data_IF_427806475959
#
_entry.id   IF_427806475959
#
_cell.length_a   1.000
_cell.length_b   1.000
_cell.length_c   1.000
_cell.angle_alpha   90.00
_cell.angle_beta   90.00
_cell.angle_gamma   90.00
#
_symmetry.space_group_name_H-M   'P 1'
#
loop_
_entity.id
_entity.type
_entity.pdbx_description
1 polymer ?
#
# COMPACT_ATOMS: atom_id res chain seq x y z
N UNK A 1 -10.20 -19.60 3.66
CA UNK A 1 -8.98 -20.63 3.31
C UNK A 1 -8.03 -19.46 3.45
N UNK A 2 -7.23 -19.89 4.40
CA UNK A 2 -5.64 -19.44 4.74
C UNK A 2 -4.71 -19.49 3.39
N UNK A 3 -4.81 -19.00 2.35
CA UNK A 3 -3.49 -19.11 1.49
C UNK A 3 -2.65 -18.37 1.34
N UNK A 4 -1.55 -18.68 1.81
CA UNK A 4 -0.44 -18.16 2.35
C UNK A 4 0.57 -17.85 1.67
N UNK A 5 1.19 -16.47 0.82
CA UNK A 5 1.98 -16.14 0.31
C UNK A 5 2.98 -17.10 -0.01
N UNK A 6 2.80 -18.38 -1.43
CA UNK A 6 3.85 -18.80 -2.17
C UNK A 6 4.64 -18.17 -3.02
N UNK A 7 6.03 -18.85 -3.38
CA UNK A 7 7.03 -18.25 -3.94
C UNK A 7 6.13 -19.23 -5.62
N UNK A 8 6.43 -18.53 -6.52
CA UNK A 8 6.50 -18.98 -7.53
C UNK A 8 7.10 -20.49 -8.42
N UNK A 9 6.72 -21.31 -8.16
CA UNK A 9 7.32 -23.08 -7.87
C UNK A 9 7.32 -23.02 -9.63
N UNK A 10 6.90 -22.45 -10.84
CA UNK A 10 6.25 -23.19 -12.36
C UNK A 10 7.79 -22.26 -12.89
N UNK A 11 7.90 -23.10 -14.28
CA UNK A 11 8.91 -22.72 -15.41
C UNK A 11 9.24 -21.06 -15.64
N UNK A 12 9.90 -20.83 -15.12
CA UNK A 12 11.00 -19.26 -15.15
C UNK A 12 11.95 -19.31 -16.24
N UNK A 13 11.68 -18.68 -17.46
CA UNK A 13 13.18 -19.10 -17.96
C UNK A 13 13.93 -17.21 -17.97
N UNK A 14 15.37 -17.54 -18.20
CA UNK A 14 15.66 -16.18 -18.46
C UNK A 14 15.15 -15.32 -19.41
N UNK A 15 15.10 -13.94 -19.15
CA UNK A 15 14.66 -13.43 -20.32
C UNK A 15 15.33 -13.29 -21.42
N UNK A 16 16.81 -13.58 -21.27
CA UNK A 16 17.86 -13.26 -22.33
C UNK A 16 17.62 -14.65 -23.24
N UNK A 17 17.49 -15.82 -22.05
CA UNK A 17 17.32 -17.37 -23.16
C UNK A 17 15.77 -17.19 -23.56
N UNK A 18 14.87 -16.58 -23.67
CA UNK A 18 13.58 -16.44 -24.09
C UNK A 18 13.66 -16.24 -25.58
N UNK A 19 14.40 -14.83 -25.52
CA UNK A 19 14.83 -13.99 -26.46
C UNK A 19 15.49 -14.66 -27.99
N UNK A 20 16.50 -15.77 -27.11
CA UNK A 20 17.65 -16.00 -28.56
C UNK A 20 16.39 -17.93 -28.70
N UNK A 21 15.56 -18.28 -27.70
CA UNK A 21 14.51 -19.07 -28.64
C UNK A 21 13.64 -18.51 -29.58
N UNK A 22 13.39 -17.50 -29.27
CA UNK A 22 12.29 -16.75 -30.19
C UNK A 22 12.93 -15.69 -31.92
N UNK A 23 14.23 -15.59 -31.25
CA UNK A 23 15.12 -15.60 -32.16
C UNK A 23 15.07 -16.31 -33.65
N UNK A 24 15.72 -17.63 -32.89
CA UNK A 24 15.56 -18.89 -33.87
C UNK A 24 14.29 -19.36 -34.44
N UNK A 25 13.29 -19.31 -33.82
CA UNK A 25 11.77 -19.17 -33.87
C UNK A 25 11.54 -18.39 -34.90
N UNK A 26 11.82 -17.36 -35.32
CA UNK A 26 11.24 -16.52 -36.45
C UNK A 26 12.26 -16.44 -37.44
N UNK A 27 14.09 -16.92 -37.17
CA UNK A 27 14.71 -17.44 -38.29
C UNK A 27 14.26 -18.44 -39.27
N UNK A 28 13.58 -19.61 -38.34
CA UNK A 28 13.09 -21.15 -38.83
C UNK A 28 11.80 -20.83 -39.87
N UNK A 29 10.73 -19.95 -39.22
CA UNK A 29 9.66 -19.45 -39.46
C UNK A 29 9.92 -18.65 -41.10
N UNK A 30 10.83 -17.69 -40.95
CA UNK A 30 11.43 -17.10 -42.24
C UNK A 30 11.82 -18.53 -43.30
N UNK A 31 12.69 -18.99 -43.04
CA UNK A 31 13.34 -19.85 -43.89
C UNK A 31 12.33 -21.03 -44.30
N UNK A 32 11.31 -21.53 -43.72
CA UNK A 32 10.20 -21.95 -44.14
C UNK A 32 9.09 -21.26 -44.60
N UNK A 33 8.84 -20.22 -45.11
CA UNK A 33 8.55 -19.21 -45.53
C UNK A 33 9.24 -19.45 -47.38
N UNK A 34 10.51 -19.39 -47.61
CA UNK A 34 11.10 -19.44 -48.46
C UNK A 34 10.86 -20.46 -49.35
N UNK A 35 10.76 -21.52 -48.61
CA UNK A 35 10.60 -22.81 -49.46
C UNK A 35 9.21 -22.83 -49.74
N UNK A 36 9.05 -23.47 -51.30
CA UNK A 36 7.92 -23.34 -51.85
C UNK A 36 6.95 -24.67 -51.63
N UNK A 37 6.98 -25.66 -50.64
CA UNK A 37 6.40 -26.30 -50.45
C UNK A 37 5.96 -26.07 -49.71
N UNK A 38 4.23 -26.52 -49.76
CA UNK A 38 2.53 -25.91 -49.19
C UNK A 38 3.24 -26.48 -47.81
N UNK A 39 3.34 -28.10 -47.59
CA UNK A 39 3.77 -28.29 -45.98
C UNK A 39 4.67 -27.27 -44.96
N UNK A 40 5.89 -26.67 -45.69
CA UNK A 40 6.69 -25.57 -44.74
C UNK A 40 6.19 -24.30 -44.68
N UNK A 41 5.07 -23.66 -45.59
CA UNK A 41 4.59 -22.86 -45.86
C UNK A 41 3.71 -22.83 -44.51
N UNK A 42 2.84 -23.83 -44.06
CA UNK A 42 2.28 -24.17 -43.35
C UNK A 42 2.80 -24.14 -41.83
N UNK A 43 4.07 -25.01 -41.87
CA UNK A 43 4.99 -25.35 -40.59
C UNK A 43 5.69 -23.49 -40.66
N UNK A 44 5.47 -22.96 -41.27
CA UNK A 44 6.12 -21.65 -40.95
C UNK A 44 5.50 -20.53 -40.47
N UNK A 45 3.83 -20.22 -40.98
CA UNK A 45 2.87 -19.94 -40.57
C UNK A 45 2.82 -20.42 -38.79
N UNK A 46 2.32 -21.44 -38.42
CA UNK A 46 2.54 -22.12 -37.20
C UNK A 46 3.36 -21.63 -36.36
N UNK A 47 5.06 -21.29 -36.57
CA UNK A 47 5.73 -20.77 -35.86
C UNK A 47 5.49 -19.33 -35.67
N UNK A 48 5.32 -18.78 -36.88
CA UNK A 48 5.17 -17.40 -36.75
C UNK A 48 4.17 -16.51 -35.24
N UNK A 49 3.14 -17.78 -35.50
CA UNK A 49 1.73 -17.55 -34.46
C UNK A 49 2.44 -18.21 -33.11
N UNK A 50 3.34 -18.89 -32.85
CA UNK A 50 4.22 -19.39 -31.78
C UNK A 50 4.93 -17.99 -31.35
N UNK A 51 5.65 -17.39 -32.23
CA UNK A 51 6.07 -16.06 -31.80
C UNK A 51 5.51 -14.98 -31.14
N UNK A 52 4.29 -14.38 -31.89
CA UNK A 52 3.48 -13.75 -31.69
C UNK A 52 2.56 -14.29 -30.29
N UNK A 53 2.36 -15.20 -29.97
CA UNK A 53 1.84 -15.92 -28.28
C UNK A 53 3.25 -15.50 -27.62
N UNK A 54 4.21 -15.98 -27.96
CA UNK A 54 5.04 -15.78 -26.53
C UNK A 54 5.59 -14.21 -26.14
N UNK A 55 4.99 -13.38 -26.95
CA UNK A 55 5.41 -11.94 -26.78
C UNK A 55 4.96 -11.22 -25.35
N UNK A 56 3.69 -11.68 -24.87
CA UNK A 56 2.98 -11.19 -23.92
C UNK A 56 3.80 -11.70 -23.03
N UNK A 57 4.67 -13.03 -23.09
CA UNK A 57 5.47 -14.33 -21.95
C UNK A 57 6.06 -13.45 -21.27
N UNK A 58 6.96 -12.22 -21.64
CA UNK A 58 8.18 -11.33 -20.94
C UNK A 58 7.36 -10.16 -19.88
N UNK A 59 8.74 -10.37 -19.01
CA UNK A 59 8.28 -9.33 -17.95
C UNK A 59 9.70 -8.92 -16.94
N UNK A 60 9.80 -7.82 -16.52
CA UNK A 60 10.81 -6.90 -15.90
C UNK A 60 10.74 -6.54 -14.69
N UNK A 61 11.75 -7.22 -13.68
CA UNK A 61 10.88 -7.36 -11.85
C UNK A 61 12.10 -6.27 -11.70
N UNK A 62 11.61 -4.84 -10.89
CA UNK A 62 12.87 -3.99 -10.69
C UNK A 62 13.11 -4.39 -8.95
N UNK A 63 13.98 -3.97 -8.56
CA UNK A 63 14.41 -3.56 -7.20
C UNK A 63 13.25 -3.27 -6.55
N UNK A 64 13.20 -4.29 -5.18
CA UNK A 64 11.81 -3.95 -4.10
C UNK A 64 10.21 -4.08 -5.17
N UNK A 65 10.28 -4.53 -5.97
CA UNK A 65 9.14 -5.05 -6.62
C UNK A 65 8.54 -6.32 -6.73
N UNK A 66 7.51 -6.82 -6.78
CA UNK A 66 7.05 -7.85 -6.60
C UNK A 66 6.08 -8.89 -7.69
N UNK A 67 6.11 -9.74 -8.95
CA UNK A 67 4.68 -9.69 -9.43
C UNK A 67 4.20 -11.23 -8.70
N UNK A 68 3.12 -10.76 -8.81
CA UNK A 68 2.18 -11.52 -8.58
C UNK A 68 1.09 -12.20 -9.57
N UNK A 69 1.68 -13.74 -9.43
CA UNK A 69 0.94 -14.35 -10.98
C UNK A 69 0.15 -14.93 -10.79
N UNK A 70 -1.16 -14.82 -11.45
CA UNK A 70 -2.81 -15.71 -11.50
C UNK A 70 -2.81 -15.91 -12.57
N UNK A 71 -3.36 -17.49 -12.71
CA UNK A 71 -3.42 -18.20 -13.60
C UNK A 71 -5.10 -18.86 -13.78
N UNK A 72 -6.07 -18.15 -15.26
CA UNK A 72 -7.87 -18.18 -14.89
C UNK A 72 -8.07 -18.12 -13.28
N UNK A 73 -7.96 -16.69 -12.73
CA UNK A 73 -8.28 -16.34 -11.24
C UNK A 73 -8.06 -17.09 -9.92
N UNK A 74 -7.14 -17.99 -10.34
CA UNK A 74 -6.10 -18.73 -9.49
C UNK A 74 -4.90 -18.45 -9.09
N UNK A 75 -4.71 -17.89 -7.55
CA UNK A 75 -3.14 -17.80 -7.38
C UNK A 75 -2.10 -18.77 -7.82
N UNK A 76 -1.09 -18.61 -8.69
CA UNK A 76 -0.38 -19.08 -9.04
C UNK A 76 1.20 -19.07 -8.06
N UNK A 77 1.19 -18.07 -7.73
CA UNK A 77 2.49 -17.36 -6.55
C UNK A 77 3.17 -16.52 -7.06
N UNK A 78 4.34 -16.25 -6.03
CA UNK A 78 4.74 -14.51 -6.10
C UNK A 78 6.18 -14.31 -6.95
N UNK A 79 6.58 -14.02 -8.17
CA UNK A 79 7.93 -14.38 -8.00
C UNK A 79 8.34 -12.90 -7.37
N UNK A 80 9.66 -13.17 -6.36
CA UNK A 80 10.36 -12.21 -5.21
C UNK A 80 11.34 -11.64 -6.28
N UNK A 81 12.40 -12.65 -6.98
CA UNK A 81 13.92 -12.53 -8.09
C UNK A 81 13.63 -11.69 -8.24
N UNK A 82 14.47 -10.04 -8.44
CA UNK A 82 14.58 -9.16 -9.46
C UNK A 82 15.03 -9.96 -10.49
N UNK A 83 14.90 -8.96 -12.03
CA UNK A 83 15.16 -9.68 -13.10
C UNK A 83 14.71 -9.59 -14.46
N UNK A 84 15.00 -9.79 -15.49
CA UNK A 84 14.19 -10.28 -17.03
C UNK A 84 13.48 -11.74 -17.17
N UNK A 85 12.62 -11.98 -16.93
CA UNK A 85 12.22 -13.55 -16.66
C UNK A 85 11.19 -13.74 -17.84
N UNK A 86 10.83 -14.99 -18.45
CA UNK A 86 9.90 -15.14 -19.64
C UNK A 86 8.99 -16.29 -18.59
N UNK A 87 7.84 -16.04 -18.59
CA UNK A 87 6.78 -17.06 -18.00
C UNK A 87 5.82 -17.20 -19.18
N UNK A 88 4.89 -18.16 -18.96
CA UNK A 88 3.64 -18.63 -19.70
C UNK A 88 3.05 -17.38 -19.74
N UNK A 89 2.71 -16.99 -21.21
CA UNK A 89 1.40 -15.78 -21.57
C UNK A 89 0.26 -15.64 -21.02
N UNK A 90 -0.32 -17.00 -20.56
CA UNK A 90 -1.24 -17.04 -19.90
C UNK A 90 -1.39 -16.65 -18.61
N UNK A 91 -0.66 -15.96 -18.06
CA UNK A 91 -0.53 -15.80 -16.39
C UNK A 91 -1.14 -14.27 -16.61
N UNK A 92 -2.01 -14.04 -15.71
CA UNK A 92 -1.61 -12.01 -15.25
C UNK A 92 -0.83 -11.76 -14.20
N UNK A 93 -0.13 -10.76 -14.87
CA UNK A 93 0.93 -10.00 -13.78
C UNK A 93 0.31 -9.19 -13.47
N UNK A 94 0.34 -8.89 -12.15
CA UNK A 94 0.22 -7.69 -11.00
C UNK A 94 1.42 -7.47 -10.55
N UNK A 95 1.49 -6.09 -10.68
CA UNK A 95 2.78 -5.52 -9.65
C UNK A 95 2.70 -5.13 -8.27
N UNK A 96 3.28 -5.60 -7.49
CA UNK A 96 2.95 -5.12 -5.80
C UNK A 96 4.07 -4.56 -5.68
N UNK A 97 4.67 -3.08 -5.15
CA UNK A 97 5.92 -2.65 -4.35
C UNK A 97 5.83 -2.90 -3.19
N UNK A 98 6.74 -3.50 -2.15
CA UNK A 98 7.48 -3.36 -1.26
C UNK A 98 8.55 -2.09 -0.78
N UNK A 99 8.39 -1.02 -1.81
CA UNK A 99 8.60 0.50 -1.48
C UNK A 99 7.82 0.74 0.49
N UNK A 100 8.72 1.30 0.83
CA UNK A 100 8.27 2.39 2.12
C UNK A 100 7.48 3.89 1.03
N UNK A 101 6.39 3.60 1.42
CA UNK A 101 4.86 5.02 1.40
C UNK A 101 4.92 5.75 2.32
N UNK A 102 4.77 6.99 1.98
CA UNK A 102 3.95 8.14 2.87
C UNK A 102 2.93 8.31 2.88
N UNK A 103 1.70 8.60 3.62
CA UNK A 103 0.49 9.20 3.66
C UNK A 103 0.37 9.95 4.62
N UNK A 104 -0.03 11.08 4.14
CA UNK A 104 -0.17 12.39 4.93
C UNK A 104 -2.08 12.19 5.21
N UNK A 105 -2.19 12.31 6.84
CA UNK A 105 -3.86 12.69 6.91
C UNK A 105 -4.01 13.55 7.25
N UNK A 106 -4.87 14.67 6.55
CA UNK A 106 -5.52 15.89 6.70
C UNK A 106 -6.00 15.72 7.96
N UNK A 107 -6.35 17.22 8.42
CA UNK A 107 -6.50 16.97 9.86
C UNK A 107 -8.30 16.88 10.19
N UNK A 108 -8.57 15.96 10.72
CA UNK A 108 -9.74 15.34 10.95
C UNK A 108 -10.70 16.18 12.29
N UNK A 109 -11.54 16.68 12.62
CA UNK A 109 -12.10 16.72 13.52
C UNK A 109 -12.55 15.24 14.33
N UNK A 110 -12.14 16.02 15.47
CA UNK A 110 -12.56 14.61 17.12
C UNK A 110 -12.65 14.89 18.29
N UNK A 111 -13.31 14.61 19.30
CA UNK A 111 -13.69 14.81 20.52
C UNK A 111 -12.41 14.39 21.16
N UNK A 112 -11.10 14.72 22.26
CA UNK A 112 -10.47 14.41 22.90
C UNK A 112 -11.06 13.54 24.01
N UNK A 113 -10.86 12.80 25.21
CA UNK A 113 -11.24 12.32 26.52
C UNK A 113 -12.06 13.18 27.03
N UNK A 114 -12.03 14.53 27.38
CA UNK A 114 -12.51 15.54 27.90
C UNK A 114 -13.61 15.73 27.34
N UNK A 115 -14.01 15.75 26.19
CA UNK A 115 -15.03 16.02 25.34
C UNK A 115 -14.68 17.49 24.43
N UNK A 116 -13.62 17.78 24.37
CA UNK A 116 -13.13 19.32 23.73
C UNK A 116 -12.92 18.41 22.17
N UNK A 117 -13.61 19.22 21.40
CA UNK A 117 -13.50 19.21 19.81
C UNK A 117 -12.27 20.27 19.55
N UNK A 118 -10.72 18.91 18.79
CA UNK A 118 -9.61 19.01 18.48
C UNK A 118 -10.02 18.72 17.14
N UNK A 119 -8.91 19.34 16.05
CA UNK A 119 -8.14 19.03 14.87
C UNK A 119 -6.77 18.19 15.10
N UNK A 120 -6.98 17.03 14.84
CA UNK A 120 -5.44 16.08 14.40
C UNK A 120 -5.43 15.28 13.40
N UNK A 121 -4.22 15.64 12.60
CA UNK A 121 -3.76 14.72 11.67
C UNK A 121 -2.68 14.28 12.19
N UNK A 122 -2.15 13.56 11.02
CA UNK A 122 -0.85 12.77 11.33
C UNK A 122 0.02 12.40 9.88
N UNK A 123 1.19 11.67 9.82
CA UNK A 123 1.90 11.15 9.12
C UNK A 123 1.99 9.93 9.25
N UNK A 124 1.63 8.93 8.09
CA UNK A 124 1.67 7.59 8.47
C UNK A 124 2.79 6.58 7.52
N UNK A 125 3.98 6.37 8.03
CA UNK A 125 4.29 5.46 6.81
C UNK A 125 4.68 4.23 7.26
N UNK A 126 4.33 3.53 5.84
CA UNK A 126 4.09 2.31 5.83
C UNK A 126 4.67 1.53 4.54
N UNK A 127 4.42 -0.03 4.38
CA UNK A 127 4.98 -0.34 3.70
C UNK A 127 4.01 -1.85 3.27
N UNK A 128 3.77 -3.02 1.91
CA UNK A 128 3.48 -3.97 2.14
C UNK A 128 4.26 -5.08 2.62
N UNK A 129 3.81 -6.11 3.62
CA UNK A 129 4.84 -7.41 4.50
C UNK A 129 4.10 -8.43 3.66
N UNK A 130 2.89 -8.36 3.01
CA UNK A 130 2.10 -9.73 2.33
C UNK A 130 1.48 -9.12 1.09
N UNK A 131 2.45 -10.03 -0.06
CA UNK A 131 1.60 -9.74 -0.90
C UNK A 131 0.16 -10.05 -1.87
N UNK A 132 0.11 -11.42 -0.84
CA UNK A 132 -1.04 -12.49 -1.07
C UNK A 132 -2.13 -11.19 -0.75
N UNK A 133 -2.04 -10.71 0.45
CA UNK A 133 -3.36 -10.35 1.05
C UNK A 133 -3.77 -8.96 0.86
N UNK A 134 -2.19 -8.13 0.30
CA UNK A 134 -2.43 -6.53 -0.41
C UNK A 134 -3.12 -6.89 -2.21
N UNK A 135 -3.04 -7.86 -2.55
CA UNK A 135 -3.61 -8.14 -3.71
C UNK A 135 -4.96 -8.73 -3.97
N UNK A 136 -5.61 -9.23 -2.53
CA UNK A 136 -6.48 -10.07 -2.88
C UNK A 136 -7.71 -10.32 -1.69
N UNK A 137 -7.08 -9.76 -1.08
CA UNK A 137 -7.90 -9.45 0.47
C UNK A 137 -8.41 -8.21 0.71
N UNK A 138 -8.06 -7.30 -0.09
CA UNK A 138 -8.52 -5.91 -0.23
C UNK A 138 -9.10 -5.57 -1.66
N UNK A 139 -10.28 -4.81 -1.60
CA UNK A 139 -11.13 -4.86 -2.71
C UNK A 139 -10.82 -2.89 -2.86
N UNK A 140 -10.11 -2.84 -4.24
CA UNK A 140 -10.17 -1.49 -4.72
C UNK A 140 -8.49 -1.11 -4.48
N UNK A 141 -8.12 0.34 -3.90
CA UNK A 141 -7.01 1.00 -3.81
C UNK A 141 -6.93 0.90 -1.90
N UNK A 142 -4.98 0.27 -2.27
CA UNK A 142 -4.75 0.12 -0.96
C UNK A 142 -4.55 1.02 -0.20
N UNK A 143 -3.95 2.10 -1.09
CA UNK A 143 -3.90 3.88 -0.05
C UNK A 143 -4.83 4.38 0.51
N UNK A 144 -6.48 4.30 0.04
CA UNK A 144 -7.06 4.37 0.08
C UNK A 144 -8.13 3.50 1.63
N UNK A 145 -7.34 2.46 1.57
CA UNK A 145 -7.91 1.81 2.39
C UNK A 145 -7.07 1.97 3.77
N UNK A 146 -5.82 2.34 3.34
CA UNK A 146 -4.98 2.51 4.83
C UNK A 146 -5.64 3.79 5.07
N UNK A 147 -5.46 4.91 4.44
CA UNK A 147 -6.19 6.21 4.84
C UNK A 147 -7.61 6.18 5.48
N UNK A 148 -8.15 5.30 5.39
CA UNK A 148 -9.86 5.08 6.14
C UNK A 148 -9.62 4.36 7.38
N UNK A 149 -8.75 3.55 7.82
CA UNK A 149 -8.22 2.62 8.62
C UNK A 149 -7.48 3.71 9.46
N UNK A 150 -6.74 4.46 8.83
CA UNK A 150 -6.08 5.56 9.67
C UNK A 150 -6.69 6.56 10.38
N UNK A 151 -7.32 7.14 9.76
CA UNK A 151 -8.37 7.92 10.43
C UNK A 151 -8.83 7.58 11.37
N UNK A 152 -9.96 5.95 11.77
CA UNK A 152 -10.68 5.30 12.13
C UNK A 152 -9.23 5.10 13.75
N UNK A 153 -7.97 4.77 13.22
CA UNK A 153 -7.35 4.48 14.49
C UNK A 153 -7.24 6.12 15.27
N UNK A 154 -6.43 6.92 14.68
CA UNK A 154 -6.49 8.17 14.88
C UNK A 154 -7.84 9.04 15.68
N UNK A 155 -8.62 8.69 15.57
CA UNK A 155 -10.17 8.73 16.17
C UNK A 155 -10.37 8.57 17.32
N UNK A 156 -9.84 7.22 17.42
CA UNK A 156 -9.69 6.16 18.86
C UNK A 156 -8.80 6.51 19.68
N UNK A 157 -7.32 6.89 19.19
CA UNK A 157 -6.39 7.42 19.98
C UNK A 157 -6.39 8.78 20.41
N UNK A 158 -7.24 9.71 19.75
CA UNK A 158 -7.56 10.73 20.34
C UNK A 158 -8.29 10.87 21.35
N UNK A 159 -9.61 9.79 21.02
CA UNK A 159 -10.66 9.84 22.67
C UNK A 159 -10.08 9.26 23.56
N UNK A 160 -9.24 8.46 24.16
CA UNK A 160 -8.05 8.28 25.26
C UNK A 160 -7.77 9.44 25.79
N UNK A 161 -6.89 9.92 25.36
CA UNK A 161 -6.03 11.07 26.02
C UNK A 161 -6.70 12.36 25.63
N UNK A 162 -6.72 13.00 26.50
CA UNK A 162 -6.70 14.85 27.12
C UNK A 162 -6.07 15.63 26.00
N UNK A 163 -6.21 16.49 25.48
CA UNK A 163 -5.41 17.70 24.57
C UNK A 163 -4.54 17.82 25.92
N UNK A 164 -4.64 18.41 26.52
CA UNK A 164 -3.50 19.12 27.49
C UNK A 164 -4.12 19.14 28.94
N UNK A 165 -3.13 19.05 29.73
CA UNK A 165 -3.69 18.89 31.56
C UNK A 165 -4.00 20.29 32.26
N UNK A 166 -5.69 20.00 32.00
CA UNK A 166 -6.38 20.91 32.99
C UNK A 166 -6.10 21.02 34.68
N UNK A 167 -5.12 20.80 35.17
CA UNK A 167 -4.66 20.98 36.81
C UNK A 167 -4.46 19.21 37.27
N UNK A 168 -5.24 18.47 36.22
CA UNK A 168 -5.27 16.95 36.61
C UNK A 168 -3.86 16.32 36.64
N UNK A 169 -3.59 14.80 37.20
CA UNK A 169 -2.89 14.10 37.21
C UNK A 169 -2.37 13.05 36.18
N UNK A 170 -2.88 13.35 35.04
CA UNK A 170 -2.47 12.48 33.61
C UNK A 170 -1.58 13.29 33.51
N UNK A 171 -0.23 12.22 33.43
CA UNK A 171 0.94 13.08 32.94
C UNK A 171 1.53 12.75 31.55
N UNK A 172 -0.11 12.46 30.78
CA UNK A 172 0.84 12.47 29.19
C UNK A 172 -0.81 12.60 28.49
N UNK A 173 -0.50 13.69 27.55
CA UNK A 173 -1.46 14.66 26.74
C UNK A 173 -1.05 14.70 25.64
N UNK A 174 -1.97 14.54 24.74
CA UNK A 174 -1.91 15.00 23.64
C UNK A 174 -0.93 16.17 22.56
N UNK A 175 -0.78 16.99 23.60
CA UNK A 175 0.14 18.20 23.21
C UNK A 175 1.74 18.13 23.74
N UNK A 176 1.95 17.17 25.29
CA UNK A 176 2.61 16.86 25.79
C UNK A 176 3.31 15.06 25.51
N UNK A 177 3.42 14.77 24.58
CA UNK A 177 3.84 13.45 24.00
C UNK A 177 5.60 13.09 24.38
N UNK A 178 6.01 13.11 25.35
CA UNK A 178 7.38 13.64 25.92
C UNK A 178 7.77 11.96 25.70
N UNK A 179 6.98 11.18 26.42
CA UNK A 179 7.26 9.68 26.50
C UNK A 179 7.16 9.18 24.95
N UNK A 180 6.50 9.31 23.87
CA UNK A 180 6.30 8.62 22.52
C UNK A 180 5.21 7.77 22.94
N UNK A 181 4.71 7.82 23.71
CA UNK A 181 3.67 6.62 24.36
C UNK A 181 2.65 6.56 23.60
N UNK A 182 1.72 8.22 23.30
CA UNK A 182 0.89 8.24 22.63
C UNK A 182 1.32 7.41 20.79
N UNK A 183 2.21 8.08 20.26
CA UNK A 183 3.04 7.77 19.19
C UNK A 183 2.78 6.18 19.30
N UNK A 184 3.62 5.45 19.90
CA UNK A 184 3.30 3.80 19.81
C UNK A 184 1.99 3.15 19.81
N UNK A 185 1.23 3.73 21.37
CA UNK A 185 -0.14 3.56 20.69
C UNK A 185 -0.93 3.78 19.18
N UNK A 186 -1.00 4.78 19.18
CA UNK A 186 -1.00 4.94 17.51
C UNK A 186 -0.79 3.68 16.30
N UNK A 187 0.39 3.28 16.52
CA UNK A 187 1.50 2.39 16.04
C UNK A 187 1.33 1.00 15.99
N UNK A 188 0.89 0.62 17.38
CA UNK A 188 0.28 -0.45 17.45
C UNK A 188 -1.45 -1.04 17.20
N UNK A 189 -2.10 0.27 17.17
CA UNK A 189 -3.49 -0.01 16.72
C UNK A 189 -3.76 0.16 15.50
N UNK A 190 -2.81 0.93 14.48
CA UNK A 190 -2.90 0.87 13.04
C UNK A 190 -1.67 -0.75 12.49
N UNK A 191 -1.15 -0.89 13.36
CA UNK A 191 -0.53 -2.58 12.70
C UNK A 191 -1.57 -3.43 13.38
N UNK A 192 -2.86 -3.21 14.31
CA UNK A 192 -3.48 -4.27 14.77
C UNK A 192 -4.52 -4.57 13.46
N UNK A 193 -5.07 -3.28 12.90
CA UNK A 193 -6.00 -2.90 11.50
C UNK A 193 -5.44 -3.46 10.23
N UNK A 194 -4.51 -3.19 10.37
CA UNK A 194 -3.66 -3.39 8.72
C UNK A 194 -2.91 -4.49 8.80
N UNK A 195 -2.88 -5.65 9.77
CA UNK A 195 -2.71 -6.72 9.71
C UNK A 195 -3.42 -7.83 8.85
N UNK A 196 -4.62 -7.25 8.71
CA UNK A 196 -5.56 -8.07 7.81
C UNK A 196 -5.54 -8.19 6.49
N UNK A 197 -4.78 -6.62 6.18
CA UNK A 197 -4.65 -6.51 5.00
C UNK A 197 -2.85 -6.98 4.03
N UNK A 198 -2.07 -7.69 5.36
CA UNK A 198 -0.42 -7.55 5.19
C UNK A 198 -0.15 -6.17 5.25
N UNK A 199 -0.20 -5.61 5.59
CA UNK A 199 0.33 -4.01 5.78
C UNK A 199 1.21 -3.71 7.37
N UNK A 200 1.93 -3.20 7.07
CA UNK A 200 3.19 -3.15 7.88
C UNK A 200 3.28 -1.68 8.30
N UNK A 201 3.33 -0.83 9.75
CA UNK A 201 3.48 0.50 9.53
C UNK A 201 4.77 0.33 9.84
N UNK A 202 5.55 1.23 10.03
CA UNK A 202 6.63 1.69 9.97
C UNK A 202 7.25 2.61 10.83
N UNK A 203 6.19 3.90 10.84
CA UNK A 203 6.24 4.85 11.85
C UNK A 203 4.77 5.29 11.43
N UNK A 204 4.25 6.17 12.62
CA UNK A 204 2.80 7.23 12.80
C UNK A 204 3.34 8.06 13.13
N UNK A 205 3.17 9.28 12.86
CA UNK A 205 3.19 10.56 13.88
C UNK A 205 2.52 11.54 14.00
N UNK A 206 2.03 12.45 14.81
CA UNK A 206 1.15 13.08 14.96
C UNK A 206 1.63 14.34 14.30
N UNK A 207 1.36 14.99 12.82
CA UNK A 207 2.10 16.32 12.42
C UNK A 207 1.25 17.38 13.14
N UNK A 208 -0.24 17.39 13.24
CA UNK A 208 -0.72 18.60 13.47
C UNK A 208 -2.30 18.32 14.24
N UNK A 209 -1.98 19.22 15.27
CA UNK A 209 -2.70 19.22 16.74
C UNK A 209 -3.19 20.80 17.14
N UNK A 210 -4.55 20.89 16.87
CA UNK A 210 -5.18 22.26 17.64
C UNK A 210 -6.39 22.24 18.37
N UNK A 211 -6.75 23.45 18.90
CA UNK A 211 -8.42 23.44 19.52
C UNK A 211 -9.19 23.47 18.17
N UNK A 212 -10.33 23.08 17.66
CA UNK A 212 -11.27 23.10 16.68
C UNK A 212 -11.86 24.80 16.65
N UNK A 213 -11.67 25.47 15.28
CA UNK A 213 -11.78 26.86 15.16
C UNK A 213 -13.14 27.43 16.02
N UNK A 214 -14.27 26.49 16.50
CA UNK A 214 -15.42 26.48 17.28
C UNK A 214 -15.07 27.52 19.11
N UNK A 215 -13.81 26.49 19.51
CA UNK A 215 -13.63 26.07 20.92
C UNK A 215 -12.20 27.80 20.41
N UNK A 216 -11.62 27.56 19.22
CA UNK A 216 -10.38 28.86 20.00
C UNK A 216 -11.27 30.23 19.59
N UNK A 217 -12.43 29.94 18.74
CA UNK A 217 -12.81 31.74 19.35
C UNK A 217 -13.44 32.19 20.49
N UNK A 218 -14.20 30.71 21.27
CA UNK A 218 -14.92 31.02 22.80
C UNK A 218 -13.93 31.68 23.34
N UNK A 219 -12.34 30.95 23.41
CA UNK A 219 -11.25 31.26 24.23
C UNK A 219 -10.59 32.62 24.38
N UNK A 220 -11.14 33.52 22.80
CA UNK A 220 -10.54 34.73 22.41
C UNK A 220 -11.63 35.66 22.59
N UNK A 221 -13.12 35.05 22.95
CA UNK A 221 -13.79 36.23 22.90
C UNK A 221 -14.59 36.20 24.62
N UNK A 222 -14.08 35.25 25.58
CA UNK A 222 -14.33 35.22 26.75
C UNK A 222 -13.57 36.43 27.80
N UNK A 223 -14.68 37.45 27.94
CA UNK A 223 -14.52 38.50 28.09
C UNK A 223 -13.77 37.91 29.61
N UNK A 224 -12.39 39.56 29.88
CA UNK A 224 -11.66 39.16 31.16
C UNK A 224 -12.24 39.71 31.75
N UNK A 225 -12.08 39.29 33.33
CA UNK A 225 -12.16 39.26 34.78
C UNK A 225 -12.17 40.86 34.52
N UNK A 226 -11.01 41.95 33.99
CA UNK A 226 -11.04 43.01 34.31
C UNK A 226 -12.26 43.86 33.29
N UNK A 227 -12.93 43.62 32.86
CA UNK A 227 -13.76 43.72 31.49
C UNK A 227 -15.18 44.25 32.45
N UNK A 228 -15.72 43.28 33.76
CA UNK A 228 -16.20 43.71 34.52
C UNK A 228 -16.51 45.03 35.66
N UNK A 229 -15.25 45.43 35.45
CA UNK A 229 -15.20 46.52 36.50
C UNK A 229 -15.34 47.57 35.49
N UNK A 230 -15.28 48.18 34.11
CA UNK A 230 -15.45 49.49 33.98
C UNK A 230 -16.71 49.66 33.15
N UNK A 231 -17.83 48.79 33.68
CA UNK A 231 -19.46 48.86 33.54
C UNK A 231 -20.03 49.90 35.16
N UNK A 232 -19.20 50.14 35.70
CA UNK A 232 -19.86 51.31 36.95
C UNK A 232 -19.63 52.70 36.77
#
# INVERSE_FOLDING_TARGET
MKTQEKNFDGIKLSGFTAILIMLALTGTAIYLLSLPQTPSIIAGVICGICVVVMLPGFMIIQPNNLRVLTFFGRYAGTVISNGFYWVNPLFLKSTVTLRILNLNIDPIKVNDKVGNPIMIGAVVVWRIKDTYKASFDISGNIREFVQIQSDAALRQVAGMYAYDTNGTIDKVTLRSDESGEITQRLEDELNSRLAIAGIEIVEARINYLAYAPEIACLLYTSPSPRDRTRSR
#
